data_IF_886825705990
#
_entry.id   IF_886825705990
#
_cell.length_a   1.000
_cell.length_b   1.000
_cell.length_c   1.000
_cell.angle_alpha   90.00
_cell.angle_beta   90.00
_cell.angle_gamma   90.00
#
_symmetry.space_group_name_H-M   'P 1'
#
loop_
_entity.id
_entity.type
_entity.pdbx_description
1 polymer ?
#
# COMPACT_ATOMS: atom_id res chain seq x y z
N UNK A 1 6.21 4.74 14.16
CA UNK A 1 4.74 5.10 15.17
C UNK A 1 5.10 6.27 15.52
N UNK A 2 4.89 7.59 15.01
CA UNK A 2 4.14 8.64 15.13
C UNK A 2 3.49 8.73 16.95
N UNK A 3 3.81 9.05 17.17
CA UNK A 3 3.08 9.45 18.97
C UNK A 3 2.07 10.16 18.60
N UNK A 4 0.69 9.66 18.96
CA UNK A 4 -0.77 10.68 18.32
C UNK A 4 -0.52 11.53 19.50
N UNK A 5 -0.64 13.02 19.35
CA UNK A 5 -0.94 13.73 20.49
C UNK A 5 -2.14 13.70 20.61
N UNK A 6 -2.53 14.03 22.35
CA UNK A 6 -3.59 14.11 23.02
C UNK A 6 -3.22 15.15 24.13
N UNK A 7 -4.84 15.81 23.61
CA UNK A 7 -4.97 16.89 24.43
C UNK A 7 -5.91 16.25 25.41
N UNK A 8 -5.76 16.63 26.72
CA UNK A 8 -6.66 16.20 28.20
C UNK A 8 -7.26 17.41 28.74
N UNK A 9 -9.00 17.81 28.44
CA UNK A 9 -9.43 18.68 28.93
C UNK A 9 -10.27 18.28 30.23
N UNK A 10 -10.53 19.02 31.84
CA UNK A 10 -11.28 18.51 32.41
C UNK A 10 -12.75 19.27 32.10
N UNK A 11 -13.43 18.74 32.52
CA UNK A 11 -15.23 18.78 32.56
C UNK A 11 -15.32 20.82 32.29
N UNK A 12 -14.70 21.31 32.74
CA UNK A 12 -14.92 23.06 32.77
C UNK A 12 -14.57 23.27 31.34
N UNK A 13 -13.23 22.84 30.98
CA UNK A 13 -12.21 23.43 29.94
C UNK A 13 -13.06 22.66 28.59
N UNK A 14 -13.26 21.32 28.91
CA UNK A 14 -14.66 20.91 27.56
C UNK A 14 -15.55 21.77 27.27
N UNK A 15 -16.86 22.40 29.00
CA UNK A 15 -17.64 23.68 28.39
C UNK A 15 -17.28 24.64 27.70
N UNK A 16 -16.08 25.28 28.52
CA UNK A 16 -15.15 26.41 27.30
C UNK A 16 -14.77 26.45 26.12
N UNK A 17 -14.25 25.19 25.74
CA UNK A 17 -13.72 25.30 24.33
C UNK A 17 -15.40 24.71 23.71
N UNK A 18 -16.47 24.54 23.70
CA UNK A 18 -17.79 23.63 22.90
C UNK A 18 -18.49 25.08 23.16
N UNK A 19 -17.98 26.09 24.25
CA UNK A 19 -19.18 27.55 23.73
C UNK A 19 -18.47 28.64 23.00
N UNK A 20 -16.50 28.48 23.12
CA UNK A 20 -16.41 29.34 22.17
C UNK A 20 -15.97 29.30 20.69
N UNK A 21 -15.72 27.55 20.30
CA UNK A 21 -15.56 27.24 19.43
C UNK A 21 -16.99 26.20 18.91
N UNK A 22 -17.24 26.48 17.72
CA UNK A 22 -18.47 25.17 16.70
C UNK A 22 -17.47 23.59 16.86
N UNK A 23 -19.09 22.69 17.32
CA UNK A 23 -18.79 21.28 17.26
C UNK A 23 -17.62 20.77 16.23
N UNK A 24 -18.26 21.33 14.78
CA UNK A 24 -17.39 21.50 13.52
C UNK A 24 -16.15 21.77 13.95
N UNK A 25 -16.17 22.88 14.18
CA UNK A 25 -14.27 23.56 14.03
C UNK A 25 -13.79 22.12 14.97
N UNK A 26 -14.30 21.97 15.99
CA UNK A 26 -13.31 21.21 17.12
C UNK A 26 -13.11 19.60 16.74
N UNK A 27 -14.45 19.49 15.71
CA UNK A 27 -14.35 17.91 14.89
C UNK A 27 -13.17 17.71 13.63
N UNK A 28 -12.78 19.12 13.40
CA UNK A 28 -11.63 18.99 12.08
C UNK A 28 -10.46 19.44 13.35
N UNK A 29 -10.64 19.51 14.38
CA UNK A 29 -9.17 19.41 14.88
C UNK A 29 -8.44 18.23 15.53
N UNK A 30 -10.14 17.67 16.63
CA UNK A 30 -9.34 16.10 17.06
C UNK A 30 -10.61 15.17 16.54
N UNK A 31 -9.63 13.97 16.54
CA UNK A 31 -10.00 12.75 16.20
C UNK A 31 -11.61 12.31 16.71
N UNK A 32 -12.62 13.24 16.41
CA UNK A 32 -13.64 12.76 16.73
C UNK A 32 -14.69 13.35 16.38
N UNK A 33 -15.88 13.39 16.08
CA UNK A 33 -16.98 13.71 15.07
C UNK A 33 -17.99 14.69 15.77
N UNK A 34 -18.43 15.67 15.25
CA UNK A 34 -19.49 16.58 15.93
C UNK A 34 -20.10 15.82 16.27
N UNK A 35 -21.06 14.71 16.00
CA UNK A 35 -21.72 13.84 16.93
C UNK A 35 -21.13 13.46 18.27
N UNK A 36 -20.11 13.10 17.98
CA UNK A 36 -19.27 12.05 18.91
C UNK A 36 -19.08 13.08 20.16
N UNK A 37 -18.63 14.54 19.63
CA UNK A 37 -18.35 15.46 20.36
C UNK A 37 -19.50 15.91 21.27
N UNK A 38 -21.08 15.90 20.59
CA UNK A 38 -22.23 16.07 21.15
C UNK A 38 -22.43 15.16 21.99
N UNK A 39 -22.33 13.68 22.23
CA UNK A 39 -22.37 12.57 22.76
C UNK A 39 -21.64 12.82 24.05
N UNK A 40 -20.41 13.04 23.88
CA UNK A 40 -19.23 13.11 25.00
C UNK A 40 -19.84 14.18 25.82
N UNK A 41 -20.09 15.65 25.47
CA UNK A 41 -21.43 16.60 25.91
C UNK A 41 -21.91 16.53 26.94
N UNK A 42 -22.98 15.48 26.00
CA UNK A 42 -24.04 15.35 26.84
C UNK A 42 -23.68 13.94 28.33
N UNK A 43 -23.16 13.34 27.78
CA UNK A 43 -22.63 12.39 28.77
C UNK A 43 -21.75 12.89 30.22
N UNK A 44 -21.33 14.19 29.98
CA UNK A 44 -20.05 14.98 30.86
C UNK A 44 -21.56 15.60 31.81
N UNK A 45 -22.89 15.93 31.08
CA UNK A 45 -23.81 17.45 31.48
C UNK A 45 -23.11 18.20 31.42
N UNK A 46 -22.58 18.48 30.36
CA UNK A 46 -22.21 19.78 29.61
C UNK A 46 -23.38 20.44 28.61
N UNK A 47 -23.68 21.30 29.57
CA UNK A 47 -24.86 22.15 28.37
C UNK A 47 -23.99 23.07 26.94
N UNK A 48 -24.92 22.20 25.89
CA UNK A 48 -24.46 22.85 24.61
C UNK A 48 -24.81 23.98 24.28
N UNK A 49 -24.21 25.14 23.80
CA UNK A 49 -24.93 26.24 22.37
C UNK A 49 -26.24 25.66 21.80
N UNK A 50 -27.23 26.75 22.16
CA UNK A 50 -28.67 26.51 21.10
C UNK A 50 -27.37 26.79 19.07
N UNK A 51 -28.71 26.22 17.98
CA UNK A 51 -27.83 27.38 16.75
C UNK A 51 -28.51 28.25 16.62
N UNK A 52 -27.12 28.70 15.86
CA UNK A 52 -26.47 30.08 15.47
C UNK A 52 -25.74 31.04 16.30
N UNK A 53 -25.83 29.96 17.77
CA UNK A 53 -24.86 30.67 18.97
C UNK A 53 -23.29 31.12 18.79
N UNK A 54 -22.79 30.74 17.46
CA UNK A 54 -21.63 30.17 17.34
C UNK A 54 -21.01 31.65 16.29
N UNK A 55 -22.46 31.89 15.47
CA UNK A 55 -22.64 33.10 14.18
C UNK A 55 -22.70 34.24 14.93
N UNK A 56 -23.49 34.39 15.91
CA UNK A 56 -23.89 35.19 16.96
C UNK A 56 -22.34 35.58 17.59
N UNK A 57 -21.73 35.14 17.79
CA UNK A 57 -20.53 35.09 18.63
C UNK A 57 -19.64 35.33 17.52
N UNK A 58 -19.38 35.24 16.50
CA UNK A 58 -18.19 35.49 15.22
C UNK A 58 -18.63 37.08 14.89
N UNK A 59 -19.94 37.45 14.53
CA UNK A 59 -20.55 38.70 14.42
C UNK A 59 -20.45 39.74 15.88
N UNK A 60 -20.45 39.17 16.31
CA UNK A 60 -19.84 40.45 17.79
C UNK A 60 -21.13 40.39 18.64
N UNK A 61 -21.93 39.83 18.21
CA UNK A 61 -23.68 39.66 19.36
C UNK A 61 -23.92 38.87 20.29
N UNK A 62 -24.32 39.47 21.53
CA UNK A 62 -24.80 38.99 22.78
C UNK A 62 -25.18 37.89 22.74
N UNK A 63 -24.55 36.79 23.47
CA UNK A 63 -24.84 35.48 23.41
C UNK A 63 -25.52 35.19 24.63
N UNK A 64 -26.42 33.96 25.62
CA UNK A 64 -26.65 33.77 26.74
C UNK A 64 -26.13 32.74 26.85
N UNK A 65 -24.90 32.43 27.98
CA UNK A 65 -24.28 31.11 28.20
C UNK A 65 -25.05 30.87 29.30
N UNK A 66 -25.12 29.19 28.98
CA UNK A 66 -26.28 28.75 29.84
C UNK A 66 -25.12 27.75 31.30
N UNK A 67 -25.16 28.34 32.41
CA UNK A 67 -23.79 28.41 33.25
C UNK A 67 -23.46 26.52 33.83
N UNK A 68 -22.79 25.80 33.64
CA UNK A 68 -22.73 24.64 33.82
C UNK A 68 -23.24 24.04 35.28
N UNK A 69 -23.92 23.18 34.79
CA UNK A 69 -24.41 22.31 36.22
C UNK A 69 -23.04 21.95 36.78
N UNK A 70 -23.76 21.62 38.52
CA UNK A 70 -22.44 21.50 39.65
C UNK A 70 -23.11 20.24 39.81
N UNK A 71 -23.89 19.66 39.89
CA UNK A 71 -24.52 18.33 39.70
C UNK A 71 -23.88 17.59 38.65
N UNK A 72 -22.36 16.61 38.90
CA UNK A 72 -22.40 15.66 38.47
C UNK A 72 -21.06 14.88 39.07
N UNK A 73 -21.34 13.32 38.87
CA UNK A 73 -20.30 12.39 39.80
C UNK A 73 -19.88 11.69 38.52
N UNK A 74 -19.46 11.86 37.55
CA UNK A 74 -19.18 11.14 36.26
C UNK A 74 -17.22 11.51 36.49
N UNK A 75 -16.76 11.25 35.25
CA UNK A 75 -15.69 11.55 35.17
C UNK A 75 -15.00 12.56 34.86
N UNK A 76 -13.97 13.38 35.55
CA UNK A 76 -13.82 14.81 35.51
C UNK A 76 -13.06 15.50 34.46
N UNK A 77 -12.21 14.19 33.79
CA UNK A 77 -11.69 14.67 32.65
C UNK A 77 -11.60 13.72 31.29
N UNK A 78 -11.63 14.30 30.17
CA UNK A 78 -11.48 13.54 28.95
C UNK A 78 -10.12 13.60 28.04
N UNK A 79 -9.67 12.93 27.33
CA UNK A 79 -8.65 12.89 26.58
C UNK A 79 -9.70 12.98 25.07
N UNK A 80 -9.06 13.99 24.55
CA UNK A 80 -9.26 14.12 22.67
C UNK A 80 -8.02 14.40 22.32
N UNK A 81 -7.90 12.91 21.35
CA UNK A 81 -6.58 12.91 20.07
C UNK A 81 -6.62 14.29 19.07
N UNK A 82 -5.66 15.00 18.72
CA UNK A 82 -5.48 15.35 17.58
C UNK A 82 -5.65 14.80 16.41
N UNK A 83 -6.20 15.28 15.15
CA UNK A 83 -6.14 14.49 13.83
C UNK A 83 -4.89 14.65 13.53
N UNK A 84 -4.73 13.23 13.23
CA UNK A 84 -3.46 13.06 12.29
C UNK A 84 -3.54 13.85 10.70
N UNK A 85 -2.80 13.02 9.70
CA UNK A 85 -2.68 13.42 8.55
C UNK A 85 -3.79 12.64 7.52
N UNK A 86 -3.93 10.93 8.14
CA UNK A 86 -4.95 10.15 8.05
C UNK A 86 -5.72 10.38 7.91
N UNK A 87 -5.98 11.02 9.16
CA UNK A 87 -7.84 11.50 9.47
C UNK A 87 -7.89 12.73 8.54
N UNK A 88 -7.52 14.14 8.28
CA UNK A 88 -7.55 14.46 7.18
C UNK A 88 -7.55 14.61 5.86
N UNK A 89 -7.03 13.35 5.43
CA UNK A 89 -7.10 12.74 4.21
C UNK A 89 -8.62 11.85 4.10
N UNK A 90 -8.86 11.28 5.31
CA UNK A 90 -10.19 10.49 5.10
C UNK A 90 -11.64 11.58 5.32
N UNK A 91 -11.31 12.71 5.57
CA UNK A 91 -11.94 13.86 5.16
C UNK A 91 -12.07 14.73 4.20
N UNK A 92 -11.29 14.79 3.88
CA UNK A 92 -11.32 15.42 2.37
C UNK A 92 -11.40 14.26 1.18
N UNK A 93 -11.04 12.80 1.65
CA UNK A 93 -11.98 12.08 0.56
C UNK A 93 -13.39 12.13 0.77
N UNK A 94 -13.86 12.09 1.66
CA UNK A 94 -15.39 11.95 2.11
C UNK A 94 -16.29 13.34 1.47
N UNK A 95 -15.05 14.50 2.02
CA UNK A 95 -15.87 15.72 0.70
C UNK A 95 -15.65 15.64 -0.52
N UNK A 96 -14.88 15.28 -1.26
CA UNK A 96 -14.70 14.53 -2.58
C UNK A 96 -15.70 13.84 -3.05
N UNK A 97 -16.01 12.89 -2.49
CA UNK A 97 -17.31 12.20 -2.56
C UNK A 97 -18.39 12.64 -2.60
N UNK A 98 -18.59 13.90 -1.95
CA UNK A 98 -20.22 14.25 -2.14
C UNK A 98 -19.77 15.35 -2.85
N UNK A 99 -19.00 16.17 -3.46
CA UNK A 99 -18.84 17.14 -4.25
C UNK A 99 -19.18 16.37 -5.85
N UNK A 100 -18.40 14.96 -5.80
CA UNK A 100 -18.62 14.58 -6.91
C UNK A 100 -20.12 14.32 -7.13
N UNK A 101 -21.01 13.65 -5.90
CA UNK A 101 -22.41 12.94 -6.24
C UNK A 101 -23.22 14.09 -6.20
N UNK A 102 -23.06 15.69 -5.49
CA UNK A 102 -23.65 16.85 -6.05
C UNK A 102 -24.01 17.17 -8.01
N UNK A 103 -22.33 16.90 -7.94
CA UNK A 103 -22.20 16.79 -9.87
C UNK A 103 -23.18 15.93 -10.57
N UNK A 104 -23.04 14.71 -10.34
CA UNK A 104 -23.56 13.55 -10.45
C UNK A 104 -25.07 13.87 -10.80
N UNK A 105 -25.30 13.85 -9.85
CA UNK A 105 -26.92 14.37 -9.43
C UNK A 105 -27.78 15.94 -10.35
N UNK A 106 -26.77 16.74 -10.44
CA UNK A 106 -26.84 17.51 -11.28
C UNK A 106 -26.99 17.15 -12.80
N UNK A 107 -26.64 16.36 -12.77
CA UNK A 107 -26.13 16.12 -14.63
C UNK A 107 -27.80 15.54 -14.90
N UNK A 108 -28.38 16.18 -15.84
CA UNK A 108 -30.08 15.50 -16.44
C UNK A 108 -29.98 14.69 -17.90
N UNK A 109 -28.57 13.98 -18.03
CA UNK A 109 -28.40 12.95 -18.89
C UNK A 109 -28.51 11.49 -17.85
N UNK A 110 -27.96 11.78 -16.97
CA UNK A 110 -28.00 10.43 -15.73
C UNK A 110 -29.15 10.15 -15.50
N UNK A 111 -29.62 8.79 -15.62
CA UNK A 111 -30.73 8.77 -14.44
C UNK A 111 -30.66 7.72 -13.86
N UNK A 112 -30.68 8.15 -12.32
CA UNK A 112 -30.77 6.78 -10.84
C UNK A 112 -31.96 6.19 -10.65
N UNK A 113 -33.26 6.67 -11.17
CA UNK A 113 -34.02 6.70 -10.94
C UNK A 113 -34.48 4.84 -11.37
N UNK A 114 -34.12 4.10 -10.42
CA UNK A 114 -34.79 2.54 -11.17
C UNK A 114 -36.07 2.49 -11.04
N UNK A 115 -36.01 1.90 -12.37
CA UNK A 115 -37.83 1.32 -12.76
C UNK A 115 -37.90 -0.11 -12.06
N UNK A 116 -39.53 0.18 -12.13
CA UNK A 116 -40.23 -1.20 -11.58
C UNK A 116 -40.15 -2.46 -12.62
N UNK A 117 -40.06 -2.24 -13.61
CA UNK A 117 -39.54 -3.10 -15.09
C UNK A 117 -38.56 -2.76 -15.49
N UNK A 118 -38.12 -4.10 -15.79
CA UNK A 118 -36.60 -4.30 -16.86
C UNK A 118 -37.56 -4.19 -17.98
N UNK A 119 -37.03 -3.60 -18.84
CA UNK A 119 -37.38 -2.76 -20.15
C UNK A 119 -36.00 -2.71 -21.15
N UNK A 120 -35.51 -2.99 -22.07
CA UNK A 120 -34.42 -2.64 -23.07
C UNK A 120 -33.21 -3.24 -22.20
N UNK A 121 -32.97 -4.39 -21.48
CA UNK A 121 -31.52 -4.40 -20.41
C UNK A 121 -30.66 -4.84 -21.12
N UNK A 122 -29.33 -4.07 -21.01
CA UNK A 122 -28.01 -4.15 -21.11
C UNK A 122 -28.15 -5.68 -21.39
N UNK A 123 -26.51 -5.72 -22.32
CA UNK A 123 -26.86 -7.25 -22.79
C UNK A 123 -26.12 -8.42 -21.43
N UNK A 124 -25.56 -7.58 -20.71
CA UNK A 124 -24.71 -8.36 -19.86
C UNK A 124 -25.71 -8.66 -18.74
N UNK A 125 -27.05 -7.74 -18.14
CA UNK A 125 -27.95 -7.56 -17.53
C UNK A 125 -28.91 -8.85 -18.37
N UNK A 126 -28.94 -9.22 -19.84
CA UNK A 126 -30.12 -10.02 -20.03
C UNK A 126 -29.28 -11.35 -20.00
N UNK A 127 -28.55 -11.49 -20.36
CA UNK A 127 -27.37 -12.71 -19.68
C UNK A 127 -27.49 -13.11 -18.80
N UNK A 128 -27.54 -12.43 -17.52
CA UNK A 128 -27.35 -12.95 -15.87
C UNK A 128 -29.04 -12.54 -15.93
N UNK A 129 -29.98 -12.44 -16.15
CA UNK A 129 -31.19 -12.35 -15.97
C UNK A 129 -31.33 -14.29 -17.08
N UNK A 130 -31.36 -14.70 -17.92
CA UNK A 130 -31.62 -15.85 -18.46
C UNK A 130 -31.04 -16.89 -17.33
N UNK A 131 -29.18 -16.74 -17.43
CA UNK A 131 -28.65 -18.15 -16.30
C UNK A 131 -29.23 -17.82 -15.16
N UNK A 132 -30.08 -16.95 -14.04
CA UNK A 132 -30.38 -16.70 -13.18
C UNK A 132 -32.35 -17.36 -13.15
N UNK A 133 -32.33 -17.40 -13.99
CA UNK A 133 -33.81 -17.85 -14.39
C UNK A 133 -33.90 -19.19 -14.25
N UNK A 134 -32.66 -20.08 -14.75
CA UNK A 134 -32.84 -21.44 -15.22
C UNK A 134 -32.27 -21.90 -14.23
N UNK A 135 -32.06 -21.37 -12.87
CA UNK A 135 -31.23 -22.43 -12.12
C UNK A 135 -32.17 -22.46 -10.77
N UNK A 136 -32.40 -23.39 -9.38
CA UNK A 136 -32.40 -23.79 -8.54
C UNK A 136 -31.81 -22.94 -7.72
N UNK A 137 -32.60 -23.12 -6.18
CA UNK A 137 -31.51 -22.66 -5.14
C UNK A 137 -30.41 -23.79 -4.54
N UNK A 138 -29.35 -23.07 -4.74
CA UNK A 138 -28.70 -24.01 -3.87
C UNK A 138 -28.92 -24.83 -3.03
N UNK A 139 -28.65 -26.25 -2.83
CA UNK A 139 -28.33 -26.84 -1.93
C UNK A 139 -26.90 -27.12 -1.06
N UNK A 140 -26.69 -27.13 0.45
CA UNK A 140 -25.47 -26.87 0.82
C UNK A 140 -25.18 -25.34 1.89
N UNK A 141 -24.22 -24.90 1.75
CA UNK A 141 -24.08 -24.14 3.24
C UNK A 141 -24.64 -22.96 2.97
N UNK A 142 -25.20 -22.37 1.35
CA UNK A 142 -25.44 -21.37 1.03
C UNK A 142 -27.19 -21.58 0.91
N UNK A 143 -27.99 -21.75 1.83
CA UNK A 143 -29.02 -22.45 1.00
C UNK A 143 -29.73 -20.75 0.57
N UNK A 144 -30.92 -21.10 -0.39
CA UNK A 144 -32.01 -20.11 -0.77
C UNK A 144 -31.22 -19.36 -1.28
N UNK A 145 -29.99 -19.52 -1.94
CA UNK A 145 -29.83 -18.40 -3.20
C UNK A 145 -29.07 -19.19 -4.24
N UNK A 146 -28.94 -18.21 -5.29
CA UNK A 146 -28.56 -18.40 -6.48
C UNK A 146 -27.87 -17.58 -7.35
N UNK A 147 -26.57 -17.87 -7.83
CA UNK A 147 -25.70 -17.56 -8.48
C UNK A 147 -25.17 -17.53 -9.88
N UNK A 148 -24.77 -16.06 -10.42
CA UNK A 148 -24.95 -16.69 -11.88
C UNK A 148 -23.49 -17.26 -12.59
N UNK A 149 -23.80 -17.38 -13.52
CA UNK A 149 -22.50 -18.28 -14.12
C UNK A 149 -21.54 -18.07 -14.32
N UNK A 150 -20.38 -18.79 -14.55
CA UNK A 150 -19.04 -18.40 -14.98
C UNK A 150 -18.71 -17.19 -15.92
N UNK A 151 -18.39 -16.51 -16.54
CA UNK A 151 -18.50 -15.23 -17.37
C UNK A 151 -19.49 -14.30 -17.69
N UNK A 152 -20.41 -14.34 -16.14
CA UNK A 152 -21.40 -13.23 -15.92
C UNK A 152 -21.28 -12.44 -14.56
N UNK A 153 -22.49 -11.77 -15.12
CA UNK A 153 -22.29 -10.00 -14.13
C UNK A 153 -21.90 -11.17 -12.85
N UNK A 154 -21.51 -10.66 -11.39
CA UNK A 154 -21.15 -11.28 -10.28
C UNK A 154 -22.39 -10.83 -9.44
N UNK A 155 -23.24 -11.83 -9.52
CA UNK A 155 -24.78 -11.32 -8.55
C UNK A 155 -25.01 -12.73 -7.98
N UNK A 156 -25.12 -12.66 -6.65
CA UNK A 156 -25.37 -13.55 -5.57
C UNK A 156 -26.85 -13.66 -5.08
N UNK A 157 -28.08 -14.05 -5.13
CA UNK A 157 -29.07 -13.46 -4.59
C UNK A 157 -30.17 -14.56 -4.09
N UNK A 158 -31.09 -14.64 -3.57
CA UNK A 158 -32.11 -15.34 -3.54
C UNK A 158 -33.41 -14.81 -4.55
N UNK A 159 -34.47 -16.15 -5.03
CA UNK A 159 -35.24 -16.04 -6.26
C UNK A 159 -36.13 -14.79 -6.03
N UNK A 160 -36.41 -14.30 -4.88
CA UNK A 160 -37.11 -12.97 -4.43
C UNK A 160 -36.90 -11.81 -5.36
N UNK A 161 -35.49 -11.67 -5.03
CA UNK A 161 -34.70 -10.96 -5.19
C UNK A 161 -33.85 -10.91 -6.42
N UNK A 162 -34.03 -11.16 -7.34
CA UNK A 162 -33.24 -11.61 -8.75
C UNK A 162 -33.57 -10.39 -9.66
N UNK A 163 -34.93 -10.28 -9.48
CA UNK A 163 -35.62 -8.99 -10.35
C UNK A 163 -35.32 -7.68 -9.87
N UNK A 164 -34.93 -7.33 -8.76
CA UNK A 164 -34.27 -6.27 -7.96
C UNK A 164 -33.09 -5.86 -8.55
N UNK A 165 -32.23 -7.27 -8.03
CA UNK A 165 -31.02 -7.05 -8.63
C UNK A 165 -30.65 -6.47 -9.68
N UNK A 166 -31.01 -7.10 -10.97
CA UNK A 166 -31.08 -7.07 -11.85
C UNK A 166 -31.49 -5.53 -12.38
N UNK A 167 -32.42 -5.31 -11.76
CA UNK A 167 -32.66 -3.82 -12.33
C UNK A 167 -32.05 -2.65 -11.87
N UNK A 168 -31.27 -2.81 -10.49
CA UNK A 168 -30.55 -2.20 -9.75
C UNK A 168 -29.22 -1.71 -10.64
N UNK A 169 -28.80 -3.29 -11.29
CA UNK A 169 -27.24 -3.51 -11.91
C UNK A 169 -27.68 -2.58 -13.38
N UNK A 170 -29.69 -2.70 -13.58
CA UNK A 170 -29.29 -2.31 -15.53
C UNK A 170 -28.82 -0.12 -15.26
N UNK A 171 -30.21 -0.16 -13.89
CA UNK A 171 -29.59 0.86 -13.98
C UNK A 171 -28.39 1.74 -13.48
N UNK A 172 -27.22 1.48 -12.91
CA UNK A 172 -25.88 1.44 -12.89
C UNK A 172 -25.17 1.03 -13.60
N UNK A 173 -25.07 -0.07 -14.85
CA UNK A 173 -24.39 0.17 -15.69
C UNK A 173 -24.92 1.17 -17.08
N UNK A 174 -25.79 1.51 -17.09
CA UNK A 174 -26.43 2.82 -18.35
C UNK A 174 -26.03 3.73 -17.39
N UNK A 175 -25.63 4.34 -16.35
CA UNK A 175 -25.46 5.27 -15.60
C UNK A 175 -23.56 5.29 -15.87
N UNK A 176 -23.10 4.17 -15.39
CA UNK A 176 -21.46 4.27 -16.01
C UNK A 176 -21.02 4.72 -17.40
N UNK A 177 -21.73 3.72 -18.32
CA UNK A 177 -21.66 3.51 -19.70
C UNK A 177 -21.79 5.19 -20.40
N UNK A 178 -23.22 6.02 -19.80
CA UNK A 178 -23.63 6.94 -20.28
C UNK A 178 -22.15 8.12 -19.59
N UNK A 179 -21.46 7.56 -18.74
CA UNK A 179 -20.28 8.55 -18.04
C UNK A 179 -18.69 8.42 -19.04
N UNK A 180 -18.71 7.23 -19.91
CA UNK A 180 -17.45 7.14 -20.48
C UNK A 180 -17.48 5.60 -19.92
N UNK A 181 -17.65 4.75 -19.17
CA UNK A 181 -17.18 3.97 -18.21
C UNK A 181 -17.37 2.24 -19.17
N UNK A 182 -16.56 1.49 -19.20
CA UNK A 182 -16.85 -0.12 -19.19
C UNK A 182 -17.38 -0.82 -18.59
N UNK A 183 -17.74 -1.93 -18.64
CA UNK A 183 -17.91 -3.23 -18.03
C UNK A 183 -17.41 -4.45 -18.44
N UNK A 184 -16.24 -4.80 -17.76
CA UNK A 184 -15.92 -6.32 -17.94
C UNK A 184 -16.36 -7.34 -17.67
N UNK A 185 -16.35 -8.57 -18.19
CA UNK A 185 -16.99 -9.71 -16.85
C UNK A 185 -15.43 -10.23 -17.54
N UNK A 186 -14.38 -11.04 -16.52
CA UNK A 186 -14.05 -12.10 -16.66
C UNK A 186 -14.39 -13.39 -16.38
N UNK A 187 -13.39 -14.50 -16.38
CA UNK A 187 -14.24 -16.04 -15.88
C UNK A 187 -15.21 -16.10 -14.36
N UNK A 188 -14.80 -15.17 -13.63
CA UNK A 188 -15.31 -15.22 -12.19
C UNK A 188 -15.94 -13.79 -11.44
N UNK A 189 -15.24 -12.98 -12.67
CA UNK A 189 -15.50 -11.41 -11.77
C UNK A 189 -15.93 -10.32 -12.58
N UNK A 190 -16.33 -8.97 -12.36
CA UNK A 190 -17.18 -8.10 -12.72
C UNK A 190 -16.24 -7.11 -12.51
N UNK A 191 -15.73 -6.55 -13.62
CA UNK A 191 -14.58 -4.82 -13.05
C UNK A 191 -15.80 -4.08 -13.78
N UNK A 192 -15.54 -2.61 -12.86
CA UNK A 192 -15.70 -1.61 -13.58
C UNK A 192 -14.99 -1.06 -14.50
N UNK A 193 -14.19 -0.46 -15.31
CA UNK A 193 -13.61 -0.07 -16.23
C UNK A 193 -13.14 1.63 -16.12
N UNK A 194 -12.63 2.39 -15.28
CA UNK A 194 -12.59 3.80 -15.50
C UNK A 194 -10.88 4.05 -15.60
N UNK A 195 -10.68 4.66 -16.91
CA UNK A 195 -9.35 5.36 -16.90
C UNK A 195 -8.31 3.73 -16.93
N UNK A 196 -8.34 3.03 -17.91
CA UNK A 196 -7.84 1.43 -17.92
C UNK A 196 -7.68 0.50 -16.57
N UNK A 197 -8.67 1.74 -15.54
CA UNK A 197 -7.98 0.64 -14.29
C UNK A 197 -9.06 0.05 -13.99
N UNK A 198 -9.04 -1.49 -13.82
CA UNK A 198 -10.09 -2.73 -13.20
C UNK A 198 -9.97 -2.61 -11.81
N UNK A 199 -11.25 -1.85 -11.56
CA UNK A 199 -12.34 -2.28 -10.25
C UNK A 199 -13.17 -3.19 -10.13
N UNK A 200 -13.03 -4.55 -9.27
CA UNK A 200 -13.89 -5.62 -8.95
C UNK A 200 -15.02 -5.23 -8.22
N UNK A 201 -16.42 -5.29 -9.50
CA UNK A 201 -17.88 -4.93 -8.71
C UNK A 201 -18.18 -6.57 -8.42
N UNK A 202 -19.58 -6.54 -7.35
CA UNK A 202 -20.05 -7.60 -7.24
C UNK A 202 -21.55 -7.18 -6.78
N UNK A 203 -22.72 -7.60 -6.87
CA UNK A 203 -23.80 -7.33 -6.03
C UNK A 203 -24.37 -8.65 -5.36
N UNK A 204 -24.52 -8.79 -3.79
CA UNK A 204 -24.89 -9.99 -3.27
C UNK A 204 -25.58 -10.00 -2.28
N UNK A 205 -26.47 -10.50 -2.01
CA UNK A 205 -27.71 -10.88 -1.11
C UNK A 205 -26.78 -11.08 0.47
N UNK A 206 -27.01 -10.19 1.32
CA UNK A 206 -26.40 -10.81 2.87
C UNK A 206 -27.16 -12.01 3.42
N UNK A 207 -26.58 -12.77 3.93
CA UNK A 207 -26.85 -14.07 4.70
C UNK A 207 -26.61 -13.98 6.09
N UNK A 208 -27.60 -14.57 6.93
CA UNK A 208 -27.80 -14.75 8.23
C UNK A 208 -27.29 -16.06 8.19
N UNK A 209 -26.46 -16.54 9.56
CA UNK A 209 -25.81 -17.71 9.71
C UNK A 209 -26.97 -17.93 11.05
N UNK A 210 -27.75 -19.00 10.23
CA UNK A 210 -28.90 -19.88 11.76
C UNK A 210 -28.18 -21.28 12.05
N UNK A 211 -28.26 -21.48 13.76
CA UNK A 211 -27.66 -22.53 14.09
C UNK A 211 -28.97 -23.39 14.00
N UNK A 212 -29.17 -24.46 13.63
CA UNK A 212 -29.73 -25.69 13.01
C UNK A 212 -29.54 -27.30 14.56
N UNK A 213 -30.14 -26.97 15.41
CA UNK A 213 -30.24 -28.32 16.48
C UNK A 213 -30.82 -29.29 15.52
N UNK A 214 -30.26 -30.15 15.32
CA UNK A 214 -30.40 -31.54 14.79
C UNK A 214 -30.62 -32.24 15.63
N UNK A 215 -32.35 -33.07 15.70
CA UNK A 215 -32.53 -34.04 17.24
C UNK A 215 -31.54 -35.49 16.71
N UNK A 216 -31.30 -36.14 15.36
CA UNK A 216 -30.30 -37.13 15.01
C UNK A 216 -29.18 -37.14 15.41
N UNK A 217 -28.14 -35.98 15.72
CA UNK A 217 -26.80 -36.45 15.53
C UNK A 217 -26.11 -34.92 16.66
N UNK A 218 -25.42 -35.48 17.20
CA UNK A 218 -25.02 -34.50 18.48
C UNK A 218 -24.02 -33.48 18.27
N UNK A 219 -23.76 -32.95 16.73
CA UNK A 219 -23.36 -31.62 16.28
C UNK A 219 -24.14 -30.79 15.84
N UNK A 220 -24.32 -29.80 16.35
CA UNK A 220 -24.76 -28.16 15.89
C UNK A 220 -24.69 -28.14 14.57
N UNK A 221 -25.41 -27.96 13.44
CA UNK A 221 -25.46 -27.66 11.81
C UNK A 221 -25.57 -26.36 11.76
N UNK A 222 -25.06 -25.68 10.73
CA UNK A 222 -25.68 -24.21 10.50
C UNK A 222 -25.91 -23.94 9.33
N UNK A 223 -27.31 -23.03 8.72
CA UNK A 223 -27.17 -22.68 7.66
C UNK A 223 -27.05 -21.29 7.60
N UNK A 224 -26.58 -20.65 6.09
CA UNK A 224 -26.55 -19.30 5.82
C UNK A 224 -28.23 -18.74 4.86
N UNK A 225 -28.68 -18.45 6.08
CA UNK A 225 -30.15 -17.91 4.92
C UNK A 225 -30.38 -16.67 4.87
N UNK A 226 -30.80 -16.21 3.35
CA UNK A 226 -31.02 -14.92 2.76
C UNK A 226 -31.76 -13.98 3.78
N UNK A 227 -31.34 -12.72 3.46
CA UNK A 227 -31.93 -11.96 4.76
C UNK A 227 -33.03 -10.83 3.92
N UNK A 228 -33.05 -10.62 2.73
CA UNK A 228 -33.46 -9.98 2.12
C UNK A 228 -32.41 -8.44 1.10
N UNK A 229 -31.96 -8.26 2.17
CA UNK A 229 -30.72 -7.00 2.45
C UNK A 229 -30.03 -7.25 0.82
N UNK A 230 -30.14 -6.14 0.43
CA UNK A 230 -29.03 -6.75 -1.09
C UNK A 230 -27.86 -5.74 -0.32
N UNK A 231 -26.62 -5.70 -1.34
CA UNK A 231 -25.25 -5.41 -1.26
C UNK A 231 -24.53 -5.21 -1.71
N UNK A 232 -24.32 -4.26 -2.67
CA UNK A 232 -23.37 -3.61 -3.80
C UNK A 232 -21.87 -3.51 -2.94
N UNK A 233 -20.85 -4.20 -3.73
CA UNK A 233 -19.43 -4.45 -3.17
C UNK A 233 -18.44 -4.24 -4.15
N UNK A 234 -17.30 -3.08 -3.83
CA UNK A 234 -16.10 -3.13 -4.59
C UNK A 234 -15.02 -3.47 -4.00
N UNK A 235 -14.33 -4.28 -4.38
CA UNK A 235 -12.69 -4.46 -4.18
C UNK A 235 -12.07 -3.08 -3.73
N UNK A 236 -11.27 -3.12 -2.41
CA UNK A 236 -10.86 -2.34 -1.66
C UNK A 236 -11.95 -1.88 -0.11
N UNK A 237 -12.99 -2.89 0.12
CA UNK A 237 -13.56 -3.32 1.34
C UNK A 237 -14.94 -1.85 1.21
N UNK A 238 -15.44 -1.18 0.58
CA UNK A 238 -16.26 -0.49 0.60
C UNK A 238 -17.23 -1.03 0.10
N UNK A 239 -18.70 -1.34 1.24
CA UNK A 239 -19.90 -2.11 0.30
C UNK A 239 -21.21 -0.93 0.60
N UNK A 240 -22.08 -0.77 -0.12
CA UNK A 240 -23.38 -0.48 0.51
C UNK A 240 -24.36 -1.31 0.47
N UNK A 241 -25.27 -1.23 1.20
CA UNK A 241 -26.23 -2.24 1.37
C UNK A 241 -27.69 -1.55 1.58
N UNK A 242 -28.36 -2.64 1.88
CA UNK A 242 -30.12 -1.74 2.21
C UNK A 242 -30.11 -1.84 3.68
N UNK A 243 -30.68 -0.28 4.20
CA UNK A 243 -30.69 0.04 5.16
C UNK A 243 -32.14 0.91 5.81
N UNK A 244 -31.48 2.27 6.65
CA UNK A 244 -32.49 3.35 5.74
C UNK A 244 -32.92 4.03 4.83
N UNK A 245 -31.70 4.00 3.80
CA UNK A 245 -31.74 4.33 2.45
C UNK A 245 -31.49 2.95 1.26
N UNK A 246 -32.53 2.51 0.61
CA UNK A 246 -32.42 1.14 -0.17
C UNK A 246 -31.14 1.62 -1.23
N UNK A 247 -31.16 0.61 -1.39
CA UNK A 247 -29.79 0.26 -2.41
C UNK A 247 -29.41 1.26 -3.62
N UNK A 248 -30.92 1.41 -4.63
CA UNK A 248 -31.71 1.99 -5.53
C UNK A 248 -30.77 3.16 -5.25
N UNK A 249 -31.32 4.38 -4.14
CA UNK A 249 -30.88 5.98 -4.03
C UNK A 249 -29.35 5.85 -3.43
N UNK A 250 -28.65 4.75 -3.70
CA UNK A 250 -27.52 4.72 -3.12
C UNK A 250 -26.37 4.49 -4.65
N UNK A 251 -27.21 4.78 -5.86
CA UNK A 251 -26.64 4.79 -6.87
C UNK A 251 -25.27 5.78 -7.35
N UNK A 252 -26.11 7.16 -7.08
CA UNK A 252 -24.77 8.09 -7.49
C UNK A 252 -23.64 8.11 -6.32
N UNK A 253 -23.81 8.14 -5.39
CA UNK A 253 -23.07 7.26 -4.15
C UNK A 253 -21.70 6.31 -4.68
N UNK A 254 -22.81 5.72 -5.53
CA UNK A 254 -21.12 4.54 -5.48
C UNK A 254 -20.83 4.57 -6.89
N UNK A 255 -21.39 5.38 -7.76
CA UNK A 255 -20.62 5.68 -8.91
C UNK A 255 -19.84 6.76 -8.68
N UNK A 256 -19.84 7.76 -7.85
CA UNK A 256 -18.65 8.73 -7.02
C UNK A 256 -17.50 7.93 -6.24
N UNK A 257 -17.73 6.51 -5.52
CA UNK A 257 -16.54 6.54 -5.20
C UNK A 257 -16.21 5.18 -5.96
N UNK A 258 -16.77 4.93 -6.99
CA UNK A 258 -15.77 4.16 -7.98
C UNK A 258 -14.89 5.35 -8.73
N UNK A 259 -15.27 6.30 -9.19
CA UNK A 259 -14.49 7.42 -9.76
C UNK A 259 -13.32 8.12 -8.68
N UNK A 260 -13.53 8.09 -7.65
CA UNK A 260 -12.51 8.21 -6.61
C UNK A 260 -11.44 7.04 -6.52
N UNK A 261 -12.08 5.39 -6.55
CA UNK A 261 -11.11 4.90 -6.65
C UNK A 261 -10.14 4.76 -7.32
N UNK A 262 -10.66 5.43 -8.66
CA UNK A 262 -9.59 4.80 -10.12
C UNK A 262 -8.84 6.06 -10.09
N UNK A 263 -9.39 7.46 -9.32
CA UNK A 263 -8.27 8.51 -9.40
C UNK A 263 -6.80 8.32 -8.16
N UNK A 264 -7.38 7.61 -6.96
CA UNK A 264 -6.49 6.80 -6.06
C UNK A 264 -5.78 6.00 -6.44
N UNK A 265 -6.17 4.81 -6.92
CA UNK A 265 -5.52 4.09 -7.65
C UNK A 265 -4.40 4.43 -8.75
N UNK A 266 -4.44 5.36 -9.88
CA UNK A 266 -3.83 6.07 -10.86
C UNK A 266 -2.92 6.40 -10.18
N UNK A 267 -2.82 7.67 -8.99
CA UNK A 267 -1.93 8.45 -8.33
C UNK A 267 -1.06 7.26 -7.37
N UNK A 268 -1.44 6.22 -6.57
CA UNK A 268 -0.46 5.29 -6.44
C UNK A 268 0.63 4.71 -6.94
N UNK A 269 0.04 4.29 -8.26
CA UNK A 269 0.24 3.64 -9.46
C UNK A 269 1.79 4.74 -9.59
N UNK A 270 1.56 6.10 -10.34
CA UNK A 270 2.79 7.11 -10.19
C UNK A 270 3.21 7.46 -9.24
N UNK A 271 3.01 7.13 -8.33
CA UNK A 271 3.72 7.52 -7.08
C UNK A 271 4.46 6.40 -6.99
N UNK A 272 4.40 5.03 -7.06
CA UNK A 272 4.87 3.54 -7.11
C UNK A 272 6.30 3.51 -8.45
N UNK A 273 5.70 3.79 -9.25
CA UNK A 273 6.39 3.81 -10.55
C UNK A 273 8.18 5.12 -10.43
N UNK A 274 7.42 6.28 -9.90
CA UNK A 274 8.85 7.32 -9.43
C UNK A 274 9.56 6.40 -8.13
N UNK A 275 9.04 6.10 -7.19
CA UNK A 275 10.16 5.24 -6.26
C UNK A 275 10.73 4.33 -6.77
N UNK A 276 10.19 3.30 -7.17
CA UNK A 276 10.89 2.14 -8.28
C UNK A 276 12.16 2.90 -9.40
N UNK A 277 11.94 3.83 -10.11
CA UNK A 277 12.60 4.68 -11.06
C UNK A 277 13.92 4.98 -9.92
N UNK A 278 13.50 5.56 -9.09
CA UNK A 278 14.45 5.99 -7.96
C UNK A 278 15.53 5.48 -7.64
N UNK A 279 14.91 4.32 -6.95
CA UNK A 279 15.28 2.96 -6.41
C UNK A 279 16.41 1.83 -7.25
N UNK A 280 15.71 1.98 -8.82
CA UNK A 280 16.54 1.22 -10.03
C UNK A 280 17.64 2.06 -9.91
N UNK A 281 18.02 3.55 -10.10
CA UNK A 281 18.89 4.45 -10.49
C UNK A 281 20.07 4.32 -9.23
N UNK A 282 19.71 4.56 -7.84
CA UNK A 282 20.79 4.46 -6.80
C UNK A 282 20.65 3.18 -6.63
N UNK A 283 20.57 1.73 -7.11
CA UNK A 283 20.92 0.36 -7.16
C UNK A 283 22.32 0.66 -8.00
N UNK A 284 21.86 0.80 -9.79
CA UNK A 284 22.42 1.53 -10.76
C UNK A 284 23.98 2.28 -10.38
N UNK A 285 24.14 3.26 -9.70
CA UNK A 285 25.14 4.07 -9.09
C UNK A 285 25.71 3.14 -8.06
N UNK A 286 24.91 2.56 -6.95
CA UNK A 286 25.69 1.95 -6.15
C UNK A 286 26.80 0.26 -6.80
N UNK A 287 26.32 -0.10 -7.55
CA UNK A 287 27.03 -1.36 -8.16
C UNK A 287 27.59 -0.91 -9.10
N UNK A 288 27.82 0.40 -10.19
CA UNK A 288 29.25 0.93 -10.96
C UNK A 288 30.30 1.54 -9.55
N UNK A 289 29.96 2.01 -8.62
CA UNK A 289 30.94 2.68 -7.51
C UNK A 289 31.36 0.71 -7.22
N UNK A 290 30.61 0.72 -6.38
CA UNK A 290 31.29 -0.38 -6.10
C UNK A 290 31.92 -1.77 -7.24
N UNK A 291 31.89 -1.55 -8.33
CA UNK A 291 32.63 -1.76 -9.29
C UNK A 291 33.79 -1.17 -9.81
N UNK A 292 33.77 -0.24 -9.53
CA UNK A 292 35.14 0.53 -9.47
C UNK A 292 36.23 0.68 -8.42
N UNK A 293 35.40 0.34 -6.98
CA UNK A 293 36.56 0.36 -5.55
C UNK A 293 36.99 -1.55 -5.87
N UNK A 294 36.23 -2.37 -6.49
CA UNK A 294 36.29 -3.38 -6.65
C UNK A 294 38.03 -3.92 -7.39
N UNK A 295 37.44 -2.99 -8.71
CA UNK A 295 38.68 -2.97 -9.61
C UNK A 295 40.12 -2.28 -9.44
N UNK A 296 39.61 -0.88 -8.26
CA UNK A 296 40.77 0.12 -7.95
C UNK A 296 41.02 -1.15 -6.80
N UNK A 297 40.59 -1.28 -5.84
CA UNK A 297 41.62 -2.36 -4.65
C UNK A 297 42.05 -4.23 -5.41
N UNK A 298 41.53 -4.54 -6.37
CA UNK A 298 42.78 -5.70 -7.30
C UNK A 298 43.88 -4.67 -7.87
N UNK A 299 43.79 -3.65 -8.90
CA UNK A 299 44.79 -2.99 -8.91
C UNK A 299 45.80 -2.63 -8.47
N UNK A 300 45.39 -2.17 -6.54
CA UNK A 300 46.30 -1.68 -5.77
C UNK A 300 46.73 -2.89 -5.01
N UNK A 301 46.45 -3.88 -4.76
CA UNK A 301 46.84 -5.47 -4.49
C UNK A 301 47.89 -5.99 -5.47
N UNK A 302 47.74 -5.94 -6.55
CA UNK A 302 48.87 -6.60 -7.55
C UNK A 302 49.74 -5.33 -7.55
N UNK A 303 49.37 -4.18 -7.60
CA UNK A 303 50.84 -3.30 -7.67
C UNK A 303 51.66 -2.94 -6.33
N UNK A 304 51.18 -3.45 -4.75
CA UNK A 304 51.99 -3.68 -3.58
C UNK A 304 53.05 -5.03 -3.75
N UNK A 305 51.93 -6.07 -4.45
CA UNK A 305 52.91 -7.21 -4.79
C UNK A 305 53.87 -6.81 -5.88
N UNK A 306 53.73 -6.04 -6.86
CA UNK A 306 54.73 -5.94 -7.96
C UNK A 306 55.83 -5.09 -6.95
N UNK A 307 55.56 -3.91 -5.74
CA UNK A 307 56.48 -3.12 -4.93
C UNK A 307 57.32 -3.72 -4.05
N UNK A 308 56.84 -4.45 -3.94
CA UNK A 308 57.07 -5.78 -2.73
C UNK A 308 58.77 -6.79 -3.36
N UNK A 309 58.10 -7.82 -4.47
CA UNK A 309 58.56 -8.48 -5.10
C UNK A 309 59.91 -7.30 -5.91
N UNK A 310 59.46 -6.38 -6.25
CA UNK A 310 61.04 -5.45 -6.68
C UNK A 310 61.91 -5.01 -5.48
N UNK A 311 61.37 -4.74 -4.46
CA UNK A 311 62.50 -4.44 -3.64
C UNK A 311 62.96 -5.79 -2.77
N UNK A 312 62.55 -7.09 -3.14
CA UNK A 312 63.53 -8.13 -3.12
C UNK A 312 64.03 -8.59 -4.03
N UNK A 313 64.12 -8.42 -5.01
CA UNK A 313 64.85 -8.74 -6.60
C UNK A 313 66.06 -7.47 -6.18
N UNK A 314 65.99 -6.16 -5.94
CA UNK A 314 66.99 -5.27 -5.37
C UNK A 314 67.75 -6.03 -4.21
N UNK A 315 67.49 -6.29 -3.12
CA UNK A 315 67.96 -6.95 -2.04
C UNK A 315 68.67 -7.98 -2.45
N UNK A 316 67.64 -8.90 -3.66
CA UNK A 316 68.73 -9.92 -3.73
C UNK A 316 69.98 -9.60 -4.89
N UNK A 317 69.85 -8.90 -5.57
CA UNK A 317 70.97 -8.10 -6.33
C UNK A 317 72.32 -7.56 -5.63
N UNK A 318 71.72 -6.94 -4.33
CA UNK A 318 72.98 -6.17 -3.50
C UNK A 318 73.74 -7.36 -3.07
N UNK A 319 72.88 -8.43 -2.54
CA UNK A 319 73.37 -9.54 -1.77
C UNK A 319 74.39 -10.15 -2.73
N UNK A 320 74.59 -10.36 -3.76
CA UNK A 320 74.82 -11.57 -5.16
C UNK A 320 76.25 -10.22 -5.04
N UNK A 321 75.54 -8.92 -5.21
CA UNK A 321 77.40 -8.02 -5.72
C UNK A 321 78.08 -7.90 -4.55
N UNK A 322 77.81 -8.15 -2.89
CA UNK A 322 78.35 -8.18 -1.81
C UNK A 322 79.31 -9.54 -1.46
N UNK A 323 78.34 -10.79 -2.28
CA UNK A 323 78.91 -11.94 -1.95
C UNK A 323 80.68 -11.70 -3.14
N UNK A 324 80.30 -11.43 -4.64
CA UNK A 324 81.08 -11.28 -5.59
C UNK A 324 82.27 -10.28 -4.97
N UNK A 325 82.17 -9.87 -4.17
CA UNK A 325 82.76 -8.46 -3.65
C UNK A 325 83.95 -9.25 -2.76
N UNK A 326 83.31 -9.81 -2.12
CA UNK A 326 84.01 -10.86 -1.16
C UNK A 326 84.81 -11.93 -1.52
N UNK A 327 84.27 -12.66 -2.82
CA UNK A 327 85.58 -13.38 -3.12
C UNK A 327 86.56 -13.20 -3.82
N UNK A 328 86.58 -11.56 -4.61
CA UNK A 328 87.06 -11.34 -5.17
C UNK A 328 88.46 -10.81 -4.38
N UNK A 329 88.29 -10.31 -2.71
CA UNK A 329 89.06 -10.35 -2.34
C UNK A 329 89.86 -11.28 -1.42
N UNK A 330 89.45 -12.72 -1.52
CA UNK A 330 89.91 -13.49 -0.61
C UNK A 330 90.79 -15.00 -1.69
N UNK A 331 91.13 -14.65 -2.24
CA UNK A 331 92.28 -14.79 -3.57
C UNK A 331 91.26 -15.05 -4.92
N UNK A 332 90.43 -14.25 -4.98
CA UNK A 332 89.54 -14.32 -6.58
C UNK A 332 88.52 -15.45 -6.47
N UNK A 333 87.41 -15.36 -7.48
CA UNK A 333 86.29 -15.92 -7.44
C UNK A 333 86.45 -17.53 -8.08
N UNK A 334 86.49 -18.85 -7.08
CA UNK A 334 86.08 -19.57 -7.72
C UNK A 334 85.20 -20.25 -9.00
N UNK A 335 86.03 -21.06 -9.65
CA UNK A 335 84.79 -21.50 -10.61
C UNK A 335 83.27 -21.63 -9.96
N UNK A 336 83.22 -22.17 -9.05
CA UNK A 336 81.91 -22.76 -7.99
C UNK A 336 80.94 -20.97 -7.89
N UNK A 337 81.70 -20.65 -7.40
CA UNK A 337 81.98 -19.20 -7.36
C UNK A 337 80.73 -18.44 -8.49
N UNK A 338 81.89 -18.07 -9.43
CA UNK A 338 81.04 -17.84 -10.72
C UNK A 338 80.11 -18.28 -11.13
N UNK A 339 79.70 -19.92 -11.29
CA UNK A 339 79.04 -20.06 -11.80
C UNK A 339 77.53 -20.24 -11.17
N UNK A 340 77.70 -20.38 -9.44
CA UNK A 340 76.68 -19.76 -8.63
C UNK A 340 76.46 -18.17 -8.75
N UNK A 341 76.98 -17.06 -9.04
CA UNK A 341 76.60 -15.63 -9.37
C UNK A 341 75.61 -15.83 -10.82
N UNK A 342 76.30 -16.28 -11.53
CA UNK A 342 75.39 -16.60 -12.72
C UNK A 342 73.88 -17.01 -12.60
N UNK A 343 74.09 -18.07 -12.14
CA UNK A 343 72.54 -18.43 -11.46
C UNK A 343 71.96 -17.53 -10.55
N UNK A 344 72.33 -17.12 -9.54
CA UNK A 344 71.33 -15.97 -8.69
C UNK A 344 71.54 -14.84 -9.51
N UNK A 345 72.01 -14.20 -10.25
CA UNK A 345 71.54 -13.33 -11.57
C UNK A 345 70.33 -13.55 -12.23
N UNK A 346 70.68 -14.66 -12.78
CA UNK A 346 69.67 -15.19 -13.54
C UNK A 346 68.04 -15.32 -12.46
N UNK A 347 68.15 -15.94 -11.23
CA UNK A 347 66.80 -15.80 -10.61
C UNK A 347 66.54 -14.35 -9.82
N UNK A 348 66.89 -13.95 -9.77
CA UNK A 348 66.98 -12.49 -9.26
C UNK A 348 66.22 -11.85 -10.50
N UNK A 349 66.73 -11.44 -11.39
CA UNK A 349 65.88 -11.33 -13.01
C UNK A 349 64.72 -12.22 -13.15
N UNK A 350 64.79 -13.38 -13.04
CA UNK A 350 63.03 -14.33 -12.81
C UNK A 350 62.18 -13.45 -11.81
N UNK A 351 62.68 -12.44 -10.63
CA UNK A 351 61.71 -12.75 -9.86
C UNK A 351 61.60 -11.26 -9.68
N UNK A 352 62.26 -10.63 -10.02
CA UNK A 352 62.25 -9.00 -10.62
C UNK A 352 60.30 -8.70 -11.45
N UNK A 353 59.72 -8.02 -11.14
CA UNK A 353 58.38 -7.51 -11.61
C UNK A 353 58.52 -6.64 -13.19
N UNK A 354 59.74 -6.04 -13.26
CA UNK A 354 60.02 -5.38 -14.49
C UNK A 354 60.75 -6.24 -15.12
N UNK A 355 61.66 -7.07 -15.33
CA UNK A 355 62.14 -7.71 -16.34
C UNK A 355 61.18 -9.13 -16.45
N UNK A 356 60.97 -10.12 -15.49
CA UNK A 356 60.03 -11.23 -15.24
C UNK A 356 60.91 -12.35 -16.33
N UNK A 357 62.24 -12.57 -16.79
CA UNK A 357 62.94 -13.12 -17.06
C UNK A 357 62.37 -14.52 -16.82
N UNK A 358 62.42 -15.46 -18.13
CA UNK A 358 62.29 -17.07 -17.73
C UNK A 358 63.01 -17.75 -17.14
N UNK A 359 62.51 -19.08 -16.65
CA UNK A 359 63.27 -19.93 -15.90
C UNK A 359 62.36 -21.31 -16.41
N UNK A 360 63.55 -22.15 -17.00
CA UNK A 360 62.75 -23.55 -17.35
C UNK A 360 62.41 -24.47 -16.16
N UNK A 361 62.98 -24.09 -15.10
CA UNK A 361 62.77 -24.87 -13.67
C UNK A 361 61.66 -24.30 -13.01
N UNK A 362 61.43 -22.90 -13.04
CA UNK A 362 60.62 -22.64 -12.15
C UNK A 362 59.14 -21.60 -13.38
N UNK A 363 59.12 -22.29 -13.90
CA UNK A 363 57.81 -21.81 -15.11
C UNK A 363 56.36 -21.61 -14.26
N UNK A 364 56.00 -22.87 -13.60
CA UNK A 364 55.01 -23.17 -12.99
C UNK A 364 54.99 -22.79 -11.56
N UNK A 365 56.13 -22.24 -11.02
CA UNK A 365 56.07 -21.38 -9.60
C UNK A 365 55.49 -19.74 -10.29
N UNK A 366 54.19 -19.73 -9.16
CA UNK A 366 53.91 -18.52 -8.58
C UNK A 366 54.89 -17.75 -8.08
N UNK A 367 55.37 -16.48 -8.09
CA UNK A 367 56.78 -15.55 -8.06
C UNK A 367 56.03 -14.89 -6.84
N UNK A 368 54.56 -14.98 -7.06
CA UNK A 368 53.75 -13.95 -5.45
C UNK A 368 53.80 -15.12 -4.30
N UNK A 369 54.07 -16.15 -4.31
CA UNK A 369 54.21 -17.49 -3.23
C UNK A 369 55.23 -17.28 -2.72
N UNK A 370 56.35 -16.78 -2.90
CA UNK A 370 57.34 -16.97 -2.54
C UNK A 370 57.80 -15.15 -1.77
N UNK A 371 56.62 -14.25 -1.55
CA UNK A 371 57.26 -13.42 -0.85
C UNK A 371 56.57 -13.55 0.67
N UNK A 372 55.96 -14.81 0.92
CA UNK A 372 55.31 -15.31 2.43
C UNK A 372 56.22 -16.13 2.95
N UNK A 373 57.07 -15.70 3.61
CA UNK A 373 57.62 -16.90 4.90
C UNK A 373 57.15 -16.18 6.58
#
# INVERSE_FOLDING_TARGET
MEATRQDTFTRNQLYELVWSQSLLSLSRKYAISDVGLRKLCIRMNIPLPKAGHWEKLKHGKPVDKIKLPTTYSGASEVRLSLRNEDDVDNISKKESVHALVKQLQANSELKFVVPDRLTSPDPLIASAKVSLSRKEASYGPYQGVISTSRGELTIRVSPQNISRALRILDTLIKALRSRGHTIEVDTEKTYVIINTLKIEVSIKEKLKRVIIDNPKWSWQSSELCPTGILSFRIEGGSEWKDGKEPLEAQLPRIIARLEMEAIRRKERQEQLEKFWQEQREKRRLAEEFAARKEKELIDFKIMLQKAERWHKAVTLRNYIEAVEQKAVQSVGPSEEITQWLAWARKKADWYDPFIEADDELLHDIDRVSLMHR
#
